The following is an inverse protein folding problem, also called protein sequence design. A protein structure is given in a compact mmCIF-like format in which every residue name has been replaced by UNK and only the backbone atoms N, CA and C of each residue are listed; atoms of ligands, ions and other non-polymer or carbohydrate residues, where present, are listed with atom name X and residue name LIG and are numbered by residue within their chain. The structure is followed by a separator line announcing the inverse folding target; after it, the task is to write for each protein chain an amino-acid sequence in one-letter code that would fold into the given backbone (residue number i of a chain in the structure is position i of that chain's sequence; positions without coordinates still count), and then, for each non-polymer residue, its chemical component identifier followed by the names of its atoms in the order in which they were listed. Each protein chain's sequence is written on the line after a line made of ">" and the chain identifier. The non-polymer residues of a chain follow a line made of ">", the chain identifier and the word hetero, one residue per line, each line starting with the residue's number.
data_IF_741365972284
#
_entry.id   IF_741365972284
#
_cell.length_a   1.000
_cell.length_b   1.000
_cell.length_c   1.000
_cell.angle_alpha   90.00
_cell.angle_beta   90.00
_cell.angle_gamma   90.00
#
_symmetry.space_group_name_H-M   'P 1'
#
loop_
_entity.id
_entity.type
_entity.pdbx_description
1 polymer ?
#
# COMPACT_ATOMS: atom_id res chain seq x y z
N UNK A 1 -2.45 -10.84 7.19
CA UNK A 1 -3.53 -9.33 7.11
C UNK A 1 -4.70 -9.34 7.58
N UNK A 2 -5.05 -7.82 8.17
CA UNK A 2 -6.00 -7.57 8.64
C UNK A 2 -7.41 -7.38 7.79
N UNK A 3 -8.44 -8.13 8.01
CA UNK A 3 -9.43 -7.80 6.67
C UNK A 3 -10.66 -7.64 8.08
N UNK A 4 -11.26 -6.59 7.02
CA UNK A 4 -12.80 -5.85 7.41
C UNK A 4 -13.46 -6.91 6.88
N UNK A 5 -14.71 -7.25 7.27
CA UNK A 5 -16.22 -7.27 6.77
C UNK A 5 -17.30 -6.59 7.36
N UNK A 6 -17.53 -5.49 6.31
CA UNK A 6 -18.86 -4.86 7.46
C UNK A 6 -20.22 -4.66 6.52
N UNK A 7 -21.08 -5.19 7.01
CA UNK A 7 -22.15 -5.50 6.36
C UNK A 7 -23.32 -5.68 7.36
N UNK A 8 -24.53 -4.75 7.32
CA UNK A 8 -25.81 -5.16 7.96
C UNK A 8 -26.39 -6.19 8.51
N UNK A 9 -26.46 -7.22 7.37
CA UNK A 9 -26.61 -8.06 7.16
C UNK A 9 -25.96 -9.91 8.10
N UNK A 10 -26.01 -10.34 8.97
CA UNK A 10 -25.15 -10.90 9.60
C UNK A 10 -25.24 -12.35 8.36
N UNK A 11 -26.37 -12.41 7.70
CA UNK A 11 -26.51 -13.79 6.28
C UNK A 11 -25.22 -13.47 5.43
N UNK A 12 -25.13 -11.96 4.95
CA UNK A 12 -24.31 -11.78 4.26
C UNK A 12 -22.71 -11.85 4.53
N UNK A 13 -22.68 -11.23 6.20
CA UNK A 13 -21.23 -11.68 6.94
C UNK A 13 -20.93 -12.84 6.79
N UNK A 14 -21.58 -13.72 7.31
CA UNK A 14 -21.62 -15.02 7.29
C UNK A 14 -20.91 -16.04 5.76
N UNK A 15 -21.83 -15.65 4.80
CA UNK A 15 -21.60 -15.73 3.28
C UNK A 15 -19.86 -15.36 2.94
N UNK A 16 -19.95 -14.34 3.34
CA UNK A 16 -18.58 -13.41 2.94
C UNK A 16 -17.51 -14.44 3.67
N UNK A 17 -17.44 -14.55 4.96
CA UNK A 17 -16.38 -15.25 5.45
C UNK A 17 -16.44 -16.41 5.07
N UNK A 18 -17.57 -17.27 4.74
CA UNK A 18 -17.32 -18.57 4.38
C UNK A 18 -16.59 -18.61 3.24
N UNK A 19 -16.63 -17.51 1.80
CA UNK A 19 -15.67 -17.21 0.75
C UNK A 19 -14.64 -17.08 1.30
N UNK A 20 -14.30 -16.23 2.38
CA UNK A 20 -12.94 -16.03 2.44
C UNK A 20 -12.31 -17.04 3.10
N UNK A 21 -12.97 -18.17 3.90
CA UNK A 21 -12.03 -19.68 4.17
C UNK A 21 -11.84 -20.51 3.20
N UNK A 22 -12.77 -20.53 2.31
CA UNK A 22 -12.13 -20.91 0.61
C UNK A 22 -11.15 -20.83 0.22
N UNK A 23 -11.41 -19.01 0.27
CA UNK A 23 -9.72 -18.31 -0.68
C UNK A 23 -8.74 -18.92 0.69
N UNK A 24 -8.91 -18.93 1.62
CA UNK A 24 -8.22 -18.99 2.85
C UNK A 24 -7.23 -20.87 2.83
N UNK A 25 -7.90 -21.80 2.62
CA UNK A 25 -7.36 -22.93 2.17
C UNK A 25 -7.11 -23.39 0.68
N UNK A 26 -7.20 -22.67 -0.31
CA UNK A 26 -7.16 -22.80 -1.54
C UNK A 26 -5.67 -21.95 -1.52
N UNK A 27 -5.21 -20.58 -1.52
CA UNK A 27 -4.12 -20.36 -1.48
C UNK A 27 -3.32 -20.14 0.05
N UNK A 28 -3.70 -21.05 1.18
CA UNK A 28 -2.65 -20.77 2.31
C UNK A 28 -2.46 -19.86 3.03
N UNK A 29 -3.52 -19.02 2.96
CA UNK A 29 -3.03 -17.50 3.42
C UNK A 29 -3.96 -18.01 4.78
N UNK A 30 -4.11 -16.91 5.80
CA UNK A 30 -4.58 -16.31 7.06
C UNK A 30 -4.71 -14.86 6.76
N UNK A 31 -6.43 -14.78 7.16
CA UNK A 31 -6.42 -13.21 7.58
C UNK A 31 -6.67 -13.34 8.92
N UNK A 32 -6.32 -12.21 9.83
CA UNK A 32 -7.11 -11.71 11.05
C UNK A 32 -8.38 -10.70 10.84
N UNK A 33 -9.20 -11.25 10.72
CA UNK A 33 -10.86 -11.07 10.37
C UNK A 33 -11.51 -10.18 11.46
N UNK A 34 -12.03 -9.17 11.51
CA UNK A 34 -13.24 -8.24 11.49
C UNK A 34 -14.12 -8.33 11.37
N UNK A 35 -15.30 -8.02 11.83
CA UNK A 35 -16.72 -8.34 11.43
C UNK A 35 -17.11 -7.10 12.31
N UNK A 36 -18.35 -6.90 11.71
CA UNK A 36 -19.27 -5.16 11.74
C UNK A 36 -20.48 -5.56 11.15
N UNK A 37 -21.67 -5.56 12.31
CA UNK A 37 -22.78 -4.86 11.69
C UNK A 37 -23.22 -3.34 11.11
N UNK A 38 -22.04 -2.65 11.82
CA UNK A 38 -22.25 -0.92 11.32
C UNK A 38 -20.98 -0.63 11.48
N UNK A 39 -20.89 0.37 10.43
CA UNK A 39 -19.44 1.19 9.96
C UNK A 39 -19.73 2.23 11.25
N UNK A 40 -20.63 2.42 12.33
CA UNK A 40 -20.22 3.42 13.59
C UNK A 40 -19.52 3.24 13.89
N UNK A 41 -18.73 1.93 14.28
CA UNK A 41 -17.25 1.61 15.31
C UNK A 41 -16.22 2.77 14.62
N UNK A 42 -16.48 2.76 13.50
CA UNK A 42 -14.80 4.17 12.90
C UNK A 42 -14.79 5.33 13.45
N UNK A 43 -15.98 5.25 14.32
CA UNK A 43 -16.34 7.48 15.49
C UNK A 43 -15.58 6.84 16.25
N UNK A 44 -15.41 5.75 16.96
CA UNK A 44 -14.52 5.40 18.36
C UNK A 44 -13.11 4.77 18.10
N UNK A 45 -13.05 4.12 17.06
CA UNK A 45 -12.41 2.75 17.00
C UNK A 45 -11.03 3.26 15.25
N UNK A 46 -9.69 3.78 15.86
CA UNK A 46 -8.75 3.70 14.46
C UNK A 46 -8.32 2.53 14.05
N UNK A 47 -9.05 1.60 13.86
CA UNK A 47 -8.14 0.17 13.55
C UNK A 47 -7.72 0.56 12.23
N UNK A 48 -6.92 0.20 11.95
CA UNK A 48 -5.93 -0.26 10.17
C UNK A 48 -6.53 -1.46 9.72
N UNK A 49 -6.81 -1.29 8.79
CA UNK A 49 -6.87 -2.69 7.77
C UNK A 49 -6.20 -2.68 6.53
N UNK A 50 -5.65 -4.01 6.03
CA UNK A 50 -5.02 -4.21 4.89
C UNK A 50 -6.02 -4.35 3.51
N UNK A 51 -7.04 -4.93 4.00
CA UNK A 51 -8.54 -5.29 2.93
C UNK A 51 -9.74 -5.36 3.79
N UNK A 52 -10.64 -3.81 3.31
CA UNK A 52 -12.03 -4.08 3.76
C UNK A 52 -13.08 -4.85 2.59
N UNK A 53 -14.00 -5.44 3.18
CA UNK A 53 -15.25 -6.16 2.33
C UNK A 53 -16.64 -4.94 2.70
N UNK A 54 -17.40 -3.96 2.39
CA UNK A 54 -18.12 -3.21 3.08
C UNK A 54 -19.14 -3.06 2.31
N UNK A 55 -20.26 -3.48 2.79
CA UNK A 55 -21.89 -3.30 1.95
C UNK A 55 -22.12 -1.24 1.93
N UNK A 56 -22.81 -1.37 0.95
CA UNK A 56 -22.55 0.29 0.76
C UNK A 56 -24.01 0.98 1.42
N UNK A 57 -25.37 0.28 1.52
CA UNK A 57 -26.14 0.74 2.89
C UNK A 57 -26.33 -0.04 3.85
N UNK A 58 -25.68 0.63 4.83
CA UNK A 58 -25.97 -0.10 6.21
C UNK A 58 -26.32 1.18 7.07
N UNK A 59 -27.24 0.86 7.75
CA UNK A 59 -27.78 2.00 9.03
C UNK A 59 -26.49 3.07 10.10
N UNK A 60 -26.37 4.42 9.82
CA UNK A 60 -25.83 5.27 10.36
C UNK A 60 -24.94 5.33 9.13
N UNK A 61 -23.58 5.14 9.67
CA UNK A 61 -22.83 5.52 8.41
C UNK A 61 -22.55 4.60 7.26
N UNK A 62 -22.77 5.15 6.13
CA UNK A 62 -22.92 4.07 5.03
C UNK A 62 -21.55 3.73 4.39
N UNK A 63 -21.36 2.75 4.27
CA UNK A 63 -20.08 2.28 3.96
C UNK A 63 -19.28 2.70 2.51
N UNK A 64 -19.80 3.42 2.12
CA UNK A 64 -19.49 4.69 1.01
C UNK A 64 -18.36 5.55 2.17
N UNK A 65 -19.04 6.22 2.87
CA UNK A 65 -18.40 6.98 4.28
C UNK A 65 -17.49 6.27 5.01
N UNK A 66 -17.78 5.21 5.41
CA UNK A 66 -16.77 4.08 6.06
C UNK A 66 -15.43 4.10 5.33
N UNK A 67 -15.60 3.96 4.00
CA UNK A 67 -14.78 3.69 2.80
C UNK A 67 -13.89 4.40 3.08
N UNK A 68 -13.83 5.73 3.00
CA UNK A 68 -13.40 7.13 2.85
C UNK A 68 -12.70 7.18 4.03
N UNK A 69 -13.28 6.91 5.22
CA UNK A 69 -12.64 7.18 6.87
C UNK A 69 -11.36 6.52 6.49
N UNK A 70 -11.79 5.09 6.65
CA UNK A 70 -10.80 3.45 6.36
C UNK A 70 -9.47 4.46 5.40
N UNK A 71 -9.86 5.16 4.47
CA UNK A 71 -8.34 5.63 3.48
C UNK A 71 -7.59 6.17 4.26
N UNK A 72 -8.43 7.63 5.16
CA UNK A 72 -8.05 8.31 5.99
C UNK A 72 -6.99 7.66 7.03
N UNK A 73 -7.10 6.65 7.49
CA UNK A 73 -6.34 6.04 8.21
C UNK A 73 -5.34 4.85 7.61
N UNK A 74 -5.42 4.23 6.56
CA UNK A 74 -5.11 3.90 5.79
C UNK A 74 -4.87 3.88 4.40
N UNK A 75 -4.17 4.82 3.59
CA UNK A 75 -4.24 5.27 2.24
C UNK A 75 -4.24 3.96 1.39
N UNK A 76 -3.51 2.78 1.94
CA UNK A 76 -3.28 1.81 0.68
C UNK A 76 -4.43 0.38 0.81
N UNK A 77 -5.17 0.64 1.77
CA UNK A 77 -6.04 0.07 2.02
C UNK A 77 -6.86 -0.25 0.63
N UNK A 78 -6.97 -1.87 0.13
CA UNK A 78 -7.63 -2.14 -0.74
C UNK A 78 -9.30 -2.56 -0.38
N UNK A 79 -9.85 -1.47 -0.84
CA UNK A 79 -11.22 -1.84 -0.68
C UNK A 79 -12.44 -2.15 -1.16
N UNK A 80 -13.50 -3.37 -1.28
CA UNK A 80 -14.05 -4.37 -2.28
C UNK A 80 -15.06 -4.02 -1.30
N UNK A 81 -16.26 -3.08 -2.12
CA UNK A 81 -17.59 -3.05 -2.46
C UNK A 81 -17.93 -4.12 -2.50
N UNK A 82 -19.72 -4.32 -1.89
CA UNK A 82 -20.18 -5.42 -2.32
C UNK A 82 -21.62 -4.91 -1.91
N UNK A 83 -22.67 -4.87 -3.12
CA UNK A 83 -23.89 -4.22 -2.37
C UNK A 83 -24.97 -4.63 -3.83
N UNK A 84 -26.03 -4.49 -3.06
CA UNK A 84 -26.97 -4.31 -4.01
C UNK A 84 -27.55 -3.22 -5.15
N UNK A 85 -26.88 -2.64 -4.88
CA UNK A 85 -27.04 -1.19 -5.79
C UNK A 85 -25.79 -0.93 -6.49
N UNK A 86 -26.37 -0.10 -7.46
CA UNK A 86 -25.26 -0.16 -8.48
C UNK A 86 -25.42 1.76 -8.30
N UNK A 87 -26.56 2.15 -7.84
CA UNK A 87 -26.10 3.75 -8.10
C UNK A 87 -25.09 4.50 -7.30
N UNK A 88 -24.11 3.86 -6.87
CA UNK A 88 -23.09 4.13 -5.54
C UNK A 88 -21.91 4.28 -6.60
N UNK A 89 -21.63 3.21 -7.89
CA UNK A 89 -20.93 3.47 -8.57
C UNK A 89 -19.77 4.57 -8.85
N UNK A 90 -20.28 5.75 -8.72
CA UNK A 90 -19.76 6.90 -9.03
C UNK A 90 -18.69 7.79 -7.84
N UNK A 91 -19.79 7.40 -6.70
CA UNK A 91 -18.77 7.73 -5.72
C UNK A 91 -17.96 6.67 -4.99
N UNK A 92 -18.03 4.97 -5.44
CA UNK A 92 -16.84 4.57 -5.15
C UNK A 92 -15.63 4.82 -6.12
N UNK A 93 -16.00 5.26 -7.27
CA UNK A 93 -15.19 5.72 -8.36
C UNK A 93 -14.20 6.92 -7.87
N UNK A 94 -14.83 8.06 -7.26
CA UNK A 94 -14.19 8.94 -6.93
C UNK A 94 -12.96 8.82 -5.43
N UNK A 95 -13.50 8.24 -4.47
CA UNK A 95 -12.56 7.43 -3.24
C UNK A 95 -12.16 6.50 -3.58
N UNK A 96 -11.50 5.53 -5.02
CA UNK A 96 -10.88 4.95 -5.71
C UNK A 96 -10.93 3.53 -4.83
N UNK A 97 -12.22 3.02 -4.79
CA UNK A 97 -12.40 1.55 -4.15
C UNK A 97 -11.40 0.39 -4.96
N UNK A 98 -10.74 -0.50 -4.46
CA UNK A 98 -9.94 -1.37 -5.31
C UNK A 98 -11.16 -1.92 -6.13
N UNK A 99 -12.23 -2.48 -5.68
CA UNK A 99 -13.00 -3.08 -6.93
C UNK A 99 -14.83 -2.85 -5.92
N UNK A 100 -15.72 -2.77 -7.76
CA UNK A 100 -17.18 -2.56 -6.83
C UNK A 100 -17.92 -4.19 -7.78
N UNK A 101 -18.31 -4.75 -6.63
CA UNK A 101 -19.30 -6.22 -6.58
C UNK A 101 -20.33 -5.78 -6.59
N UNK A 102 -21.44 -6.48 -7.33
CA UNK A 102 -22.74 -6.80 -7.11
C UNK A 102 -23.71 -7.85 -6.62
N UNK A 103 -24.24 -7.42 -5.37
CA UNK A 103 -25.10 -8.95 -4.92
C UNK A 103 -26.41 -9.54 -5.68
N UNK A 104 -26.83 -10.79 -6.17
CA UNK A 104 -25.90 -11.26 -5.41
C UNK A 104 -24.43 -12.06 -5.59
N UNK A 105 -23.94 -12.62 -4.65
CA UNK A 105 -22.28 -12.86 -4.97
C UNK A 105 -21.71 -14.01 -6.07
N UNK A 106 -21.48 -13.60 -6.66
CA UNK A 106 -20.97 -14.70 -7.54
C UNK A 106 -19.31 -14.86 -7.07
N UNK A 107 -19.29 -16.54 -6.74
CA UNK A 107 -18.35 -16.98 -5.96
C UNK A 107 -16.84 -17.13 -6.59
N UNK A 108 -17.09 -17.20 -7.75
CA UNK A 108 -15.32 -17.24 -8.62
C UNK A 108 -15.18 -15.75 -8.97
N UNK A 109 -16.00 -14.82 -9.13
CA UNK A 109 -16.05 -13.47 -9.37
C UNK A 109 -15.31 -12.73 -7.82
N UNK A 110 -16.10 -13.42 -7.19
CA UNK A 110 -15.25 -13.07 -5.11
C UNK A 110 -14.16 -13.11 -5.22
N UNK A 111 -14.14 -14.80 -5.54
CA UNK A 111 -12.36 -15.03 -5.18
C UNK A 111 -11.41 -14.60 -6.10
N UNK A 112 -11.67 -14.10 -7.44
CA UNK A 112 -10.70 -13.86 -8.18
C UNK A 112 -10.27 -12.59 -7.53
N UNK A 113 -11.33 -11.58 -7.58
CA UNK A 113 -11.04 -10.01 -6.89
C UNK A 113 -10.77 -10.20 -5.64
N UNK A 114 -10.65 -11.29 -4.57
CA UNK A 114 -9.90 -11.17 -3.61
C UNK A 114 -8.35 -11.76 -3.60
N UNK A 115 -8.13 -12.36 -4.42
CA UNK A 115 -6.90 -12.86 -5.18
C UNK A 115 -5.90 -11.47 -5.45
N UNK A 116 -6.76 -10.94 -6.53
CA UNK A 116 -6.19 -9.64 -6.61
C UNK A 116 -5.84 -8.17 -5.77
N UNK A 117 -6.64 -8.45 -4.87
CA UNK A 117 -6.58 -7.34 -3.69
C UNK A 117 -5.01 -8.11 -2.23
N UNK A 118 -5.46 -9.35 -2.54
CA UNK A 118 -4.53 -9.69 -1.95
C UNK A 118 -2.60 -9.66 -2.78
N UNK A 119 -2.95 -9.73 -3.77
CA UNK A 119 -1.27 -9.54 -5.03
C UNK A 119 -1.31 -7.63 -4.36
N UNK A 120 -2.62 -7.03 -4.41
CA UNK A 120 -2.09 -5.73 -4.38
C UNK A 120 -1.31 -5.21 -3.20
N UNK A 121 -1.72 -5.80 -2.11
CA UNK A 121 -1.36 -5.65 -0.75
C UNK A 121 -0.13 -6.31 -1.15
N UNK A 122 0.47 -7.46 -1.21
CA UNK A 122 1.74 -7.77 -0.98
C UNK A 122 2.50 -7.04 -2.05
N UNK A 123 1.96 -6.20 -3.32
CA UNK A 123 2.84 -4.96 -4.04
C UNK A 123 3.24 -3.97 -2.89
N UNK A 124 2.31 -3.48 -2.54
CA UNK A 124 2.15 -2.60 -1.63
C UNK A 124 2.86 -2.30 -0.41
N UNK A 125 3.42 -3.90 0.06
CA UNK A 125 4.02 -4.23 1.32
C UNK A 125 5.21 -4.96 0.91
N UNK A 126 5.31 -5.18 -0.02
CA UNK A 126 6.88 -5.68 -0.27
C UNK A 126 7.62 -5.31 0.68
N UNK A 127 7.96 -6.56 1.50
CA UNK A 127 9.61 -6.74 2.59
C UNK A 127 11.07 -7.10 1.78
N UNK A 128 11.55 -6.60 2.24
CA UNK A 128 12.99 -6.53 1.80
C UNK A 128 13.96 -6.83 3.17
N UNK A 129 14.74 -7.97 2.82
CA UNK A 129 15.40 -8.89 3.85
C UNK A 129 16.78 -8.56 3.41
N UNK A 130 17.55 -7.72 4.13
CA UNK A 130 18.88 -7.28 3.90
C UNK A 130 19.66 -7.31 5.30
N UNK A 131 21.41 -7.81 4.79
CA UNK A 131 22.33 -8.34 6.01
C UNK A 131 23.04 -7.07 6.17
N UNK A 132 23.06 -7.06 7.70
CA UNK A 132 23.93 -5.94 8.61
C UNK A 132 24.31 -6.75 9.41
N UNK A 133 26.12 -6.59 9.39
CA UNK A 133 26.94 -7.02 10.52
C UNK A 133 26.65 -8.55 10.28
N UNK A 134 25.77 -8.93 11.60
CA UNK A 134 25.76 -10.59 11.93
C UNK A 134 24.34 -10.93 12.09
N UNK A 135 23.26 -9.40 11.72
CA UNK A 135 21.63 -9.47 11.83
C UNK A 135 21.28 -9.77 10.21
N UNK A 136 19.99 -9.61 10.23
CA UNK A 136 19.13 -9.34 9.44
C UNK A 136 18.27 -8.38 9.44
N UNK A 137 17.97 -7.24 8.37
CA UNK A 137 17.12 -6.01 8.78
C UNK A 137 16.06 -6.32 7.56
N UNK A 138 14.34 -6.17 8.06
CA UNK A 138 13.59 -6.25 7.57
C UNK A 138 12.97 -4.87 7.23
N UNK A 139 12.79 -4.65 5.75
CA UNK A 139 12.26 -3.38 5.70
C UNK A 139 10.95 -3.16 4.66
N UNK A 140 9.73 -2.65 4.79
CA UNK A 140 9.19 -2.42 3.79
C UNK A 140 9.48 -1.54 2.59
N UNK A 141 9.47 -1.98 1.87
CA UNK A 141 10.37 -1.08 0.04
C UNK A 141 9.72 0.25 -0.03
N UNK A 142 8.06 0.38 0.77
CA UNK A 142 7.80 1.55 1.11
C UNK A 142 7.72 2.59 1.48
N UNK A 143 8.46 1.86 2.67
CA UNK A 143 9.41 2.75 4.00
C UNK A 143 10.91 3.56 3.25
N UNK A 144 11.34 2.52 2.73
CA UNK A 144 12.81 3.25 1.95
C UNK A 144 12.32 4.72 1.62
N UNK A 145 13.30 5.74 1.93
CA UNK A 145 13.16 7.17 1.87
C UNK A 145 13.86 6.85 0.16
N UNK A 146 15.54 6.83 0.86
CA UNK A 146 16.72 6.64 -0.36
C UNK A 146 17.53 5.40 0.18
N UNK A 147 18.63 5.22 -0.46
CA UNK A 147 19.91 4.49 -0.55
C UNK A 147 20.84 5.05 -1.23
N UNK A 148 22.00 4.56 -0.07
CA UNK A 148 23.25 5.70 -0.74
C UNK A 148 24.39 4.76 -0.50
N UNK A 149 25.03 4.48 -1.95
CA UNK A 149 26.30 3.83 -1.97
C UNK A 149 27.26 3.92 -0.53
N UNK A 150 27.90 3.60 0.33
CA UNK A 150 28.94 3.32 0.69
C UNK A 150 30.41 2.67 0.87
N UNK A 151 31.71 2.83 1.84
CA UNK A 151 32.50 1.97 1.58
C UNK A 151 31.98 0.08 2.25
N UNK A 152 32.20 -0.58 1.61
CA UNK A 152 31.55 -1.79 2.80
C UNK A 152 29.90 -2.07 1.95
N UNK A 153 29.06 -1.57 1.59
CA UNK A 153 27.62 -1.92 1.58
C UNK A 153 26.79 -0.42 1.14
N UNK A 154 25.55 -0.57 1.68
CA UNK A 154 24.51 0.56 1.40
C UNK A 154 24.17 1.01 2.55
N UNK A 155 23.95 2.39 2.85
CA UNK A 155 23.28 3.14 3.61
C UNK A 155 21.50 2.80 3.56
N UNK A 156 20.55 2.05 4.18
CA UNK A 156 19.56 2.39 3.60
C UNK A 156 18.25 3.35 4.60
N UNK A 157 17.94 4.17 3.95
CA UNK A 157 17.46 5.22 4.98
C UNK A 157 15.84 5.20 4.82
N UNK A 158 14.80 4.93 5.75
CA UNK A 158 13.48 4.54 5.92
C UNK A 158 12.99 5.94 6.89
N UNK A 159 11.85 5.42 6.57
CA UNK A 159 10.83 6.60 7.40
C UNK A 159 11.37 5.98 9.06
N UNK A 160 11.33 4.76 9.41
CA UNK A 160 12.01 4.45 10.51
C UNK A 160 13.04 4.71 10.93
N UNK A 161 14.14 5.34 10.52
CA UNK A 161 15.62 5.26 10.66
C UNK A 161 16.28 4.62 9.49
N UNK A 162 17.63 4.34 9.74
CA UNK A 162 18.82 4.40 9.04
C UNK A 162 19.35 2.93 9.03
N UNK A 163 19.83 2.70 8.42
CA UNK A 163 20.52 1.02 8.19
C UNK A 163 21.67 0.70 7.77
N UNK A 164 22.71 0.71 7.80
CA UNK A 164 23.53 -0.04 7.06
C UNK A 164 23.45 -1.29 6.67
N UNK A 165 23.75 -1.56 5.36
CA UNK A 165 24.05 -3.37 4.75
C UNK A 165 24.92 -3.60 4.24
N UNK A 166 25.60 -5.31 3.83
CA UNK A 166 26.41 -5.50 3.41
C UNK A 166 26.15 -5.48 1.82
N UNK A 167 25.22 -5.43 1.45
CA UNK A 167 24.74 -5.61 -0.17
C UNK A 167 25.08 -4.51 -0.72
N UNK A 168 25.27 -4.46 -1.79
CA UNK A 168 25.58 -3.50 -3.20
C UNK A 168 24.84 -2.90 -3.21
N UNK A 169 24.31 -1.23 -3.65
CA UNK A 169 23.22 -0.81 -4.15
C UNK A 169 22.70 -1.35 -4.97
N UNK A 170 23.46 -1.70 -6.53
CA UNK A 170 22.78 -2.41 -7.40
C UNK A 170 22.16 -3.58 -7.30
N UNK A 171 22.69 -4.31 -5.91
CA UNK A 171 21.84 -5.77 -5.47
C UNK A 171 20.70 -5.59 -4.75
N UNK A 172 20.31 -4.29 -3.98
CA UNK A 172 19.69 -3.62 -3.21
C UNK A 172 18.53 -3.38 -4.47
N UNK A 173 18.78 -2.66 -5.45
CA UNK A 173 17.77 -2.46 -6.91
C UNK A 173 17.48 -3.99 -7.10
N UNK A 174 18.21 -4.41 -7.74
CA UNK A 174 17.49 -5.98 -7.99
C UNK A 174 16.86 -6.66 -6.96
N UNK A 175 17.25 -6.36 -6.04
CA UNK A 175 15.71 -7.18 -5.05
C UNK A 175 14.60 -6.90 -4.31
N UNK A 176 14.83 -5.04 -4.87
CA UNK A 176 13.32 -4.38 -4.63
C UNK A 176 12.57 -4.31 -5.97
N UNK A 177 13.07 -4.98 -7.48
CA UNK A 177 12.68 -5.09 -8.48
C UNK A 177 11.47 -4.10 -8.20
N UNK A 178 12.03 -3.05 -8.57
CA UNK A 178 10.92 -1.66 -8.90
C UNK A 178 11.06 -0.80 -9.54
N UNK A 179 12.02 -0.69 -10.84
CA UNK A 179 12.80 0.44 -11.76
C UNK A 179 12.25 1.34 -11.92
N UNK A 180 10.78 1.48 -11.90
CA UNK A 180 10.02 2.62 -12.37
C UNK A 180 9.58 3.67 -10.99
N UNK A 181 9.67 3.11 -9.54
CA UNK A 181 9.82 3.31 -8.34
C UNK A 181 11.40 4.77 -8.30
N UNK A 182 12.04 3.28 -7.89
CA UNK A 182 13.60 3.81 -7.73
C UNK A 182 14.53 4.29 -8.59
N UNK A 183 14.86 5.36 -8.67
CA UNK A 183 15.48 6.06 -9.61
C UNK A 183 16.89 6.45 -9.00
N UNK A 184 17.80 6.68 -9.68
CA UNK A 184 19.36 7.41 -9.58
C UNK A 184 19.33 9.06 -9.65
N UNK A 185 19.46 9.82 -8.55
CA UNK A 185 19.57 11.19 -8.18
C UNK A 185 20.88 10.87 -8.46
N UNK A 186 21.55 10.56 -7.75
CA UNK A 186 23.46 10.37 -8.38
C UNK A 186 23.56 9.25 -8.11
N UNK A 187 24.93 8.50 -9.01
CA UNK A 187 25.81 7.33 -9.54
C UNK A 187 26.05 6.62 -8.07
N UNK A 188 25.29 7.22 -6.52
CA UNK A 188 25.84 6.45 -5.60
C UNK A 188 24.28 6.61 -4.59
N UNK A 189 23.47 7.12 -5.30
CA UNK A 189 22.35 7.37 -4.48
C UNK A 189 21.02 7.35 -5.68
N UNK A 190 20.20 6.74 -5.19
CA UNK A 190 19.04 5.92 -5.58
C UNK A 190 17.80 6.40 -4.64
N UNK A 191 16.60 6.76 -5.26
CA UNK A 191 15.47 7.76 -4.56
C UNK A 191 14.20 6.90 -5.22
N UNK A 192 13.61 6.75 -3.85
CA UNK A 192 12.15 6.18 -3.89
C UNK A 192 11.20 7.54 -4.63
N UNK A 193 10.64 7.36 -5.77
CA UNK A 193 9.68 8.39 -5.99
C UNK A 193 8.45 8.60 -5.05
N UNK A 194 8.06 7.65 -5.00
CA UNK A 194 6.65 8.02 -4.02
C UNK A 194 6.82 8.44 -2.99
N UNK A 195 8.12 9.44 -1.92
CA UNK A 195 8.27 9.70 -1.06
C UNK A 195 8.99 11.02 -1.54
N UNK A 196 8.65 11.94 -2.63
CA UNK A 196 9.28 13.07 -3.33
C UNK A 196 8.17 13.77 -2.91
N UNK A 197 8.74 14.76 -2.48
CA UNK A 197 7.80 16.16 -2.39
C UNK A 197 8.45 16.92 -2.98
N UNK A 198 9.59 17.64 -3.21
CA UNK A 198 10.28 18.47 -4.45
C UNK A 198 11.96 18.18 -4.43
N UNK A 199 12.11 18.85 -6.05
CA UNK A 199 13.32 18.53 -6.11
C UNK A 199 13.78 19.49 -6.91
N UNK A 200 15.18 19.82 -6.94
CA UNK A 200 16.05 20.43 -7.46
C UNK A 200 17.55 20.36 -8.30
N UNK A 201 18.58 21.27 -9.02
CA UNK A 201 19.16 20.64 -9.70
C UNK A 201 20.69 20.18 -8.64
N UNK A 202 20.63 20.62 -7.14
CA UNK A 202 21.19 19.96 -5.94
C UNK A 202 20.64 19.21 -4.74
N UNK A 203 19.21 19.13 -4.55
CA UNK A 203 18.72 18.84 -3.80
C UNK A 203 17.22 17.90 -4.15
N UNK A 204 16.95 16.70 -3.78
CA UNK A 204 15.91 15.94 -3.91
C UNK A 204 15.21 15.66 -2.07
N UNK A 205 13.80 16.50 -1.70
CA UNK A 205 13.38 16.40 -0.15
C UNK A 205 12.52 15.31 -0.69
N UNK A 206 12.67 14.29 0.62
CA UNK A 206 11.68 13.13 0.70
C UNK A 206 10.56 13.51 2.04
N UNK A 207 9.60 12.51 1.98
CA UNK A 207 8.43 12.86 2.84
C UNK A 207 9.08 11.71 3.93
N UNK A 208 9.17 11.91 4.93
CA UNK A 208 9.35 10.70 6.18
C UNK A 208 7.79 10.64 6.72
N UNK A 209 7.32 11.92 7.51
CA UNK A 209 6.36 11.54 8.13
C UNK A 209 5.46 13.22 8.21
N UNK A 210 4.12 13.20 8.07
CA UNK A 210 3.59 14.26 8.15
C UNK A 210 4.03 15.56 8.36
N UNK A 211 4.92 15.40 9.51
CA UNK A 211 5.13 16.70 10.13
C UNK A 211 6.91 16.73 9.71
N UNK A 212 7.74 15.91 9.14
CA UNK A 212 9.34 15.86 8.77
C UNK A 212 9.64 15.49 6.95
N UNK A 213 10.87 16.15 7.02
CA UNK A 213 11.20 15.60 5.68
C UNK A 213 12.69 15.08 5.50
N UNK A 214 13.04 14.53 4.57
CA UNK A 214 14.85 14.05 4.42
C UNK A 214 15.26 15.32 3.24
N UNK A 215 16.67 15.11 3.40
CA UNK A 215 16.99 15.72 2.25
C UNK A 215 18.26 15.04 1.86
N UNK A 216 18.66 14.99 0.34
CA UNK A 216 19.15 13.94 -0.42
C UNK A 216 19.71 14.61 -1.93
N UNK A 217 21.19 14.25 -2.07
CA UNK A 217 21.84 15.22 -3.10
C UNK A 217 21.46 14.98 -4.58
N UNK A 218 21.43 15.71 -5.51
CA UNK A 218 20.75 15.27 -6.94
C UNK A 218 21.84 15.99 -7.56
N UNK A 219 22.82 15.09 -8.45
CA UNK A 219 23.38 15.59 -9.44
C UNK A 219 22.85 16.10 -10.84
N UNK A 220 23.67 17.36 -11.08
CA UNK A 220 23.29 18.23 -12.15
C UNK A 220 23.41 17.43 -13.27
N UNK A 221 23.72 16.12 -13.95
CA UNK A 221 24.04 15.01 -14.86
C UNK A 221 22.99 14.72 -14.82
N UNK A 222 22.18 14.07 -13.69
CA UNK A 222 20.76 12.81 -13.33
C UNK A 222 19.54 14.00 -13.26
N UNK A 223 19.92 15.68 -13.49
CA UNK A 223 18.65 16.11 -12.82
C UNK A 223 17.13 15.91 -13.91
N UNK A 224 18.19 15.81 -15.40
CA UNK A 224 17.18 15.53 -16.77
C UNK A 224 16.20 13.98 -16.59
N UNK A 225 16.94 13.23 -16.79
CA UNK A 225 16.87 11.97 -16.42
C UNK A 225 15.53 11.78 -15.04
N UNK A 226 15.96 12.36 -14.32
CA UNK A 226 15.57 12.46 -12.85
C UNK A 226 14.01 12.68 -13.26
N UNK A 227 14.23 14.22 -13.38
CA UNK A 227 12.73 15.06 -13.87
C UNK A 227 11.87 14.03 -15.11
N UNK A 228 12.28 13.39 -16.24
CA UNK A 228 11.37 12.41 -17.03
C UNK A 228 10.88 11.53 -16.61
N UNK A 229 11.29 10.72 -15.58
CA UNK A 229 11.09 9.55 -15.06
C UNK A 229 9.67 10.11 -13.69
N UNK A 230 10.50 11.06 -13.20
CA UNK A 230 9.56 11.72 -11.88
C UNK A 230 8.41 12.03 -12.61
N UNK A 231 8.27 12.88 -14.03
CA UNK A 231 6.85 13.03 -14.71
C UNK A 231 5.85 11.91 -15.48
N UNK A 232 6.84 10.80 -15.91
CA UNK A 232 6.24 9.49 -16.68
C UNK A 232 5.85 8.83 -14.76
N UNK A 233 6.33 8.77 -13.73
CA UNK A 233 5.50 7.50 -12.52
C UNK A 233 4.18 8.83 -11.85
N UNK A 234 4.20 10.51 -12.13
CA UNK A 234 3.15 10.54 -12.03
C UNK A 234 1.83 10.67 -12.71
N UNK A 235 2.19 10.47 -13.71
CA UNK A 235 1.12 10.43 -14.94
C UNK A 235 0.80 8.92 -14.88
N UNK A 236 1.84 8.05 -14.48
CA UNK A 236 1.02 6.79 -14.56
C UNK A 236 0.51 6.42 -13.05
N UNK A 237 -0.08 7.24 -12.22
CA UNK A 237 -1.06 6.85 -11.54
C UNK A 237 -2.13 7.44 -11.27
#
# INVERSE_FOLDING_TARGET
>A
MKLLICDDSQINIDLVLFLVELFEKKYNIEFEKDTRLSGDFILTEKNSYDIAIVDVEMPGISGIELSQKLKEINPKICIMILTAFDNYLDYAMKIQVFRYLSKPIDRNRFIRNLEEAVEEYYKLNKKLTLKSNDSFIVVNTNDILYMERKSGGTTVVTVNGEFEVKEKLDECLTLINQPSVFIHSHNSIVVNLQSVVNFDKTIVTLQKNENETVETYMSQRKYKEFKENFMKFIMAK
#
